data_IF_877431503788
#
_entry.id   IF_877431503788
#
_cell.length_a   1.000
_cell.length_b   1.000
_cell.length_c   1.000
_cell.angle_alpha   90.00
_cell.angle_beta   90.00
_cell.angle_gamma   90.00
#
_symmetry.space_group_name_H-M   'P 1'
#
loop_
_entity.id
_entity.type
_entity.pdbx_description
1 polymer ?
#
# COMPACT_ATOMS: atom_id res chain seq x y z
N UNK A 1 -4.69 -20.04 29.79
CA UNK A 1 -4.63 -18.62 28.47
C UNK A 1 -4.49 -19.03 27.69
N UNK A 2 -5.94 -19.11 26.61
CA UNK A 2 -5.61 -19.34 25.26
C UNK A 2 -4.97 -18.14 24.63
N UNK A 3 -3.54 -18.48 23.31
CA UNK A 3 -3.07 -17.44 23.08
C UNK A 3 -4.11 -16.72 22.54
N UNK A 4 -3.87 -15.18 22.87
CA UNK A 4 -4.54 -14.00 21.93
C UNK A 4 -4.19 -14.27 20.71
N UNK A 5 -2.86 -14.82 19.93
CA UNK A 5 -2.52 -15.10 19.01
C UNK A 5 -3.35 -15.46 17.95
N UNK A 6 -4.42 -16.79 18.23
CA UNK A 6 -5.21 -17.75 17.81
C UNK A 6 -6.08 -16.81 16.71
N UNK A 7 -6.73 -15.36 17.41
CA UNK A 7 -7.33 -14.53 16.40
C UNK A 7 -7.51 -14.02 15.63
N UNK A 8 -5.74 -13.09 15.36
CA UNK A 8 -5.90 -11.96 14.61
C UNK A 8 -5.07 -12.46 13.53
N UNK A 9 -5.46 -12.26 12.52
CA UNK A 9 -4.84 -12.56 10.70
C UNK A 9 -3.25 -12.43 10.82
N UNK A 10 -2.07 -13.38 10.55
CA UNK A 10 -1.19 -13.26 11.09
C UNK A 10 -0.29 -11.89 9.89
N UNK A 11 -1.16 -11.67 9.12
CA UNK A 11 -0.58 -10.69 8.03
C UNK A 11 -1.49 -9.58 7.70
N UNK A 12 -1.25 -8.29 8.05
CA UNK A 12 -2.04 -6.86 7.70
C UNK A 12 -1.19 -5.87 6.82
N UNK A 13 -2.06 -5.78 6.16
CA UNK A 13 -1.39 -4.47 5.56
C UNK A 13 -1.96 -3.66 5.48
N UNK A 14 -1.34 -2.55 5.61
CA UNK A 14 -1.82 -0.75 5.54
C UNK A 14 -1.92 -0.37 4.04
N UNK A 15 -2.78 0.19 3.31
CA UNK A 15 -2.64 0.65 2.50
C UNK A 15 -3.49 2.03 2.51
N UNK A 16 -2.72 2.99 1.51
CA UNK A 16 -3.56 4.50 1.24
C UNK A 16 -2.86 5.82 0.72
N UNK A 17 -3.51 6.92 0.72
CA UNK A 17 -2.43 8.13 0.20
C UNK A 17 -1.32 8.78 0.76
N UNK A 18 -0.30 9.29 0.40
CA UNK A 18 0.55 9.92 1.21
C UNK A 18 -0.39 10.82 2.15
N UNK A 19 0.30 11.08 3.36
CA UNK A 19 -0.27 11.84 4.30
C UNK A 19 -1.14 11.16 5.37
N UNK A 20 -1.98 9.74 4.70
CA UNK A 20 -2.57 8.74 5.62
C UNK A 20 -1.96 8.46 6.66
N UNK A 21 -1.14 8.49 7.15
CA UNK A 21 -0.55 8.16 8.50
C UNK A 21 -0.08 6.84 8.51
N UNK A 22 0.07 5.83 7.55
CA UNK A 22 0.26 4.51 7.22
C UNK A 22 1.14 4.30 8.23
N UNK A 23 2.75 4.91 8.08
CA UNK A 23 3.89 4.13 8.95
C UNK A 23 3.91 4.37 10.47
N UNK A 24 3.23 6.01 11.03
CA UNK A 24 2.73 5.95 12.01
C UNK A 24 1.98 4.65 12.77
N UNK A 25 1.26 4.59 12.59
CA UNK A 25 -0.09 3.26 12.42
C UNK A 25 0.78 1.86 12.35
N UNK A 26 1.54 1.80 11.50
CA UNK A 26 2.41 0.71 11.61
C UNK A 26 3.16 0.69 12.54
N UNK A 27 3.66 1.45 12.94
CA UNK A 27 4.62 1.10 14.35
C UNK A 27 4.01 1.16 15.47
N UNK A 28 2.72 1.58 15.69
CA UNK A 28 2.19 1.12 16.90
C UNK A 28 1.35 0.06 16.68
N UNK A 29 0.78 -0.56 15.44
CA UNK A 29 0.94 -1.93 15.35
C UNK A 29 1.34 -2.84 15.26
N UNK A 30 2.92 -2.96 15.04
CA UNK A 30 3.85 -3.75 15.22
C UNK A 30 4.16 -3.70 16.84
N UNK A 31 4.65 -2.09 17.46
CA UNK A 31 4.43 -1.83 18.87
C UNK A 31 3.59 -2.64 19.93
N UNK A 32 2.59 -2.93 19.35
CA UNK A 32 1.04 -3.73 20.30
C UNK A 32 1.08 -4.86 19.98
N UNK A 33 1.65 -6.29 18.74
CA UNK A 33 1.50 -7.14 18.60
C UNK A 33 3.18 -7.82 19.06
N UNK A 34 3.86 -6.93 18.94
CA UNK A 34 5.62 -7.25 19.34
C UNK A 34 5.61 -8.08 21.27
N UNK A 35 4.17 -7.28 21.97
CA UNK A 35 4.29 -7.41 23.52
C UNK A 35 3.77 -9.01 24.03
N UNK A 36 2.98 -9.81 22.57
CA UNK A 36 2.45 -10.38 22.15
C UNK A 36 3.30 -12.08 21.58
N UNK A 37 3.96 -11.57 20.69
CA UNK A 37 4.80 -13.00 19.78
C UNK A 37 5.64 -11.85 18.92
N UNK A 38 6.32 -12.76 18.16
CA UNK A 38 7.66 -12.03 17.37
C UNK A 38 6.78 -11.57 16.18
N UNK A 39 6.78 -9.86 16.04
CA UNK A 39 6.48 -9.55 14.93
C UNK A 39 7.45 -8.75 13.94
N UNK A 40 7.36 -8.79 12.89
CA UNK A 40 8.14 -8.07 11.76
C UNK A 40 7.20 -6.95 11.09
N UNK A 41 8.04 -6.07 10.83
CA UNK A 41 7.61 -5.15 9.78
C UNK A 41 7.97 -5.14 8.32
N UNK A 42 7.22 -4.84 7.31
CA UNK A 42 7.57 -5.00 6.03
C UNK A 42 7.21 -3.86 5.13
N UNK A 43 8.27 -2.99 4.90
CA UNK A 43 7.78 -1.59 3.74
C UNK A 43 8.16 -1.98 2.34
N UNK A 44 6.98 -1.56 1.43
CA UNK A 44 6.63 -1.59 0.48
C UNK A 44 6.42 -0.41 -0.24
N UNK A 45 7.80 0.17 -1.10
CA UNK A 45 7.87 1.19 -1.95
C UNK A 45 7.04 1.34 -3.04
N UNK A 46 6.85 2.67 -3.55
CA UNK A 46 6.30 2.50 -5.02
C UNK A 46 6.87 2.67 -5.63
N UNK A 47 8.09 2.51 -6.13
CA UNK A 47 9.33 2.26 -7.14
C UNK A 47 9.90 1.24 -6.53
N UNK A 48 10.44 0.31 -7.23
CA UNK A 48 11.38 -1.08 -6.56
C UNK A 48 12.92 -0.89 -7.51
N UNK A 49 13.79 -1.48 -6.66
CA UNK A 49 15.01 -1.87 -7.01
C UNK A 49 15.47 -1.01 -8.54
N UNK A 50 15.33 -2.33 -9.61
CA UNK A 50 15.52 -1.83 -10.95
C UNK A 50 14.98 -0.67 -11.63
N UNK A 51 13.07 -0.30 -10.99
CA UNK A 51 12.99 0.91 -11.66
C UNK A 51 13.06 1.95 -10.81
N UNK A 52 13.46 1.96 -9.46
CA UNK A 52 14.04 3.45 -9.09
C UNK A 52 15.30 3.80 -9.30
N UNK A 53 15.93 2.82 -9.62
CA UNK A 53 17.36 2.80 -10.44
C UNK A 53 17.49 3.43 -11.70
N UNK A 54 15.99 3.17 -12.62
CA UNK A 54 16.12 3.92 -13.80
C UNK A 54 15.80 5.36 -13.94
N UNK A 55 14.83 5.76 -12.31
CA UNK A 55 13.46 6.52 -12.54
C UNK A 55 15.20 7.84 -12.22
N UNK A 56 16.01 7.23 -11.30
CA UNK A 56 17.39 8.04 -10.67
C UNK A 56 18.05 8.79 -11.68
N UNK A 57 18.69 7.13 -13.23
CA UNK A 57 18.95 7.52 -14.02
C UNK A 57 18.33 8.74 -14.97
N UNK A 58 17.02 8.36 -15.53
CA UNK A 58 16.18 9.50 -16.07
C UNK A 58 16.34 10.54 -15.92
N UNK A 59 16.45 10.70 -14.47
CA UNK A 59 16.06 12.19 -14.07
C UNK A 59 17.34 12.93 -13.98
N UNK A 60 18.56 12.69 -14.28
CA UNK A 60 19.83 13.25 -15.12
C UNK A 60 19.34 13.66 -16.25
N UNK A 61 18.26 13.23 -17.28
CA UNK A 61 18.00 14.17 -18.72
C UNK A 61 16.98 14.90 -18.88
N UNK A 62 17.42 15.88 -19.26
CA UNK A 62 16.13 17.08 -19.04
C UNK A 62 14.52 16.76 -19.96
N UNK A 63 15.07 15.62 -20.92
CA UNK A 63 13.81 15.46 -21.69
C UNK A 63 12.79 14.27 -21.04
N UNK A 64 13.36 14.30 -19.91
CA UNK A 64 12.36 13.12 -19.10
C UNK A 64 11.47 14.21 -17.99
N UNK A 65 12.63 15.06 -17.20
CA UNK A 65 11.89 16.12 -16.21
C UNK A 65 10.38 16.17 -16.30
N UNK A 66 9.88 16.09 -15.52
CA UNK A 66 8.05 16.41 -15.25
C UNK A 66 7.21 15.69 -13.43
N UNK A 67 6.49 16.15 -13.19
CA UNK A 67 5.67 16.10 -12.02
C UNK A 67 5.18 14.85 -12.28
N UNK A 68 5.37 13.92 -13.12
CA UNK A 68 4.19 12.72 -13.39
C UNK A 68 5.03 11.54 -11.95
N UNK A 69 5.92 11.51 -11.85
CA UNK A 69 6.47 11.10 -10.37
C UNK A 69 6.83 12.26 -9.63
N UNK A 70 6.39 12.43 -8.76
CA UNK A 70 6.87 13.94 -7.70
C UNK A 70 8.17 13.55 -7.10
N UNK A 71 8.55 12.09 -6.69
CA UNK A 71 9.53 11.68 -5.98
C UNK A 71 10.96 11.26 -6.77
N UNK A 72 10.49 11.40 -8.23
CA UNK A 72 11.95 11.34 -9.11
C UNK A 72 12.09 12.77 -9.80
N UNK A 73 10.96 13.41 -9.84
CA UNK A 73 11.08 14.46 -11.17
C UNK A 73 10.66 14.07 -12.53
N UNK A 74 9.88 12.67 -12.68
CA UNK A 74 10.63 12.34 -13.94
C UNK A 74 8.92 11.63 -14.68
N UNK A 75 8.36 12.23 -15.99
CA UNK A 75 7.29 11.76 -16.44
C UNK A 75 7.90 10.60 -17.74
N UNK A 76 7.36 9.35 -17.51
CA UNK A 76 7.61 8.51 -18.65
C UNK A 76 6.78 8.98 -20.11
N UNK A 77 7.83 8.84 -21.22
CA UNK A 77 6.92 9.02 -22.46
C UNK A 77 5.73 8.07 -22.80
N UNK A 78 4.76 8.54 -23.06
CA UNK A 78 3.65 7.67 -23.42
C UNK A 78 3.96 6.23 -23.73
N UNK A 79 5.08 6.49 -24.82
CA UNK A 79 5.41 5.18 -25.87
C UNK A 79 5.98 3.94 -25.17
N UNK A 80 7.06 4.41 -23.81
CA UNK A 80 7.28 3.67 -23.40
C UNK A 80 7.08 3.28 -21.69
N UNK A 81 5.74 3.40 -21.72
CA UNK A 81 4.44 3.76 -20.66
C UNK A 81 4.30 2.06 -20.26
N UNK A 82 4.13 1.38 -21.47
CA UNK A 82 4.47 -0.46 -21.59
C UNK A 82 5.49 -0.83 -20.97
N UNK A 83 6.62 -0.52 -22.01
CA UNK A 83 7.84 -1.11 -21.31
C UNK A 83 7.49 -1.27 -19.89
N UNK A 84 7.51 0.32 -19.46
CA UNK A 84 7.68 0.78 -17.90
C UNK A 84 7.03 -0.09 -17.11
N UNK A 85 5.58 -0.56 -17.25
CA UNK A 85 4.83 -1.21 -16.51
C UNK A 85 5.98 -2.71 -16.23
N UNK A 86 6.04 -3.78 -17.28
CA UNK A 86 7.29 -4.47 -17.23
C UNK A 86 8.14 -4.01 -16.30
N UNK A 87 9.31 -3.38 -16.22
CA UNK A 87 10.10 -2.45 -15.15
C UNK A 87 9.33 -3.11 -13.82
N UNK A 88 8.39 -2.21 -13.66
CA UNK A 88 7.33 -2.10 -12.09
C UNK A 88 7.43 -2.97 -11.50
N UNK A 89 6.60 -4.04 -12.98
CA UNK A 89 6.20 -5.29 -12.01
C UNK A 89 7.35 -6.44 -11.89
N UNK A 90 8.23 -6.22 -12.49
CA UNK A 90 9.41 -7.33 -12.32
C UNK A 90 10.11 -6.83 -11.24
N UNK A 91 10.48 -5.43 -11.05
CA UNK A 91 11.10 -5.02 -9.92
C UNK A 91 10.46 -4.89 -8.48
N UNK A 92 8.80 -5.35 -8.26
CA UNK A 92 8.59 -5.82 -7.09
C UNK A 92 8.56 -7.47 -6.33
N UNK A 93 9.15 -8.34 -7.80
CA UNK A 93 9.13 -9.72 -7.49
C UNK A 93 9.73 -9.91 -6.10
N UNK A 94 11.32 -9.43 -6.00
CA UNK A 94 12.11 -9.59 -4.77
C UNK A 94 11.41 -9.17 -3.74
N UNK A 95 10.57 -8.11 -3.74
CA UNK A 95 9.47 -7.58 -2.45
C UNK A 95 8.51 -9.23 -2.21
N UNK A 96 8.14 -9.29 -2.92
CA UNK A 96 6.36 -10.10 -2.70
C UNK A 96 7.61 -11.42 -2.14
N UNK A 97 8.97 -11.73 -2.26
CA UNK A 97 9.68 -12.76 -1.84
C UNK A 97 10.30 -12.85 -0.62
N UNK A 98 11.04 -11.54 -0.25
CA UNK A 98 11.07 -11.27 1.18
C UNK A 98 9.59 -11.22 1.97
N UNK A 99 8.18 -10.91 1.43
CA UNK A 99 7.29 -10.54 2.29
C UNK A 99 6.81 -12.28 2.54
N UNK A 100 7.02 -13.10 1.39
CA UNK A 100 6.56 -14.57 2.09
C UNK A 100 7.92 -15.34 2.60
N UNK A 101 8.81 -14.92 2.75
CA UNK A 101 10.24 -15.30 3.86
C UNK A 101 9.68 -14.82 5.15
N UNK A 102 9.26 -13.58 5.26
CA UNK A 102 9.05 -12.84 6.28
C UNK A 102 7.66 -13.51 7.39
N UNK A 103 7.03 -13.92 6.63
CA UNK A 103 5.28 -14.15 6.56
C UNK A 103 5.90 -15.40 7.38
N UNK A 104 6.45 -16.69 6.60
CA UNK A 104 7.31 -17.89 7.29
C UNK A 104 7.81 -17.61 8.89
N UNK A 105 8.61 -17.15 9.39
CA UNK A 105 9.43 -16.94 10.17
C UNK A 105 8.61 -15.87 11.67
N UNK A 106 8.00 -15.08 10.82
CA UNK A 106 7.07 -14.00 12.02
C UNK A 106 5.75 -14.71 12.56
N UNK A 107 5.48 -14.18 13.66
CA UNK A 107 4.24 -14.57 13.97
C UNK A 107 3.51 -13.62 13.78
N UNK A 108 3.47 -12.41 13.82
CA UNK A 108 2.39 -10.94 12.74
C UNK A 108 3.67 -10.38 12.02
N UNK A 109 3.05 -10.44 10.69
CA UNK A 109 3.73 -9.58 9.51
C UNK A 109 2.73 -8.21 9.35
N UNK A 110 3.44 -7.00 9.98
CA UNK A 110 2.94 -5.92 9.51
C UNK A 110 3.27 -4.99 8.41
N UNK A 111 2.50 -4.72 7.85
CA UNK A 111 3.11 -3.77 6.27
C UNK A 111 2.78 -2.85 5.89
N UNK A 112 3.48 -1.75 5.78
CA UNK A 112 3.31 -0.29 5.21
C UNK A 112 3.58 -0.56 3.39
N UNK A 113 2.08 -0.39 3.25
CA UNK A 113 1.97 -0.86 2.27
C UNK A 113 1.82 -2.13 1.40
N UNK A 114 0.80 -2.31 0.16
CA UNK A 114 0.68 -3.54 -0.53
C UNK A 114 0.53 -3.04 -1.80
N UNK A 115 -0.23 -4.52 -2.43
CA UNK A 115 -0.60 -4.47 -3.54
C UNK A 115 -1.07 -3.71 -4.02
N UNK A 116 -2.73 -3.42 -3.31
CA UNK A 116 -3.19 -1.67 -4.22
C UNK A 116 -2.60 -0.97 -3.99
N UNK A 117 -1.12 -0.39 -3.35
CA UNK A 117 -0.46 0.82 -3.43
C UNK A 117 0.32 0.93 -4.37
N UNK A 118 0.69 -0.55 -4.91
CA UNK A 118 1.93 -0.49 -6.17
C UNK A 118 0.21 -0.29 -7.33
N UNK A 119 -0.46 -0.58 -7.03
CA UNK A 119 -1.69 -0.60 -8.56
C UNK A 119 -1.86 0.91 -8.73
N UNK A 120 -2.37 1.31 -7.57
CA UNK A 120 -2.23 2.85 -7.58
C UNK A 120 -0.79 3.56 -8.18
N UNK A 121 0.40 3.27 -7.41
CA UNK A 121 1.49 3.91 -7.98
C UNK A 121 1.70 3.80 -9.70
N UNK A 122 1.41 2.76 -9.75
CA UNK A 122 1.66 2.51 -11.51
C UNK A 122 0.82 3.64 -12.59
N UNK A 123 -0.66 3.26 -11.87
CA UNK A 123 -1.45 4.26 -12.32
C UNK A 123 -1.36 5.92 -12.47
N UNK A 124 -1.23 6.18 -11.39
CA UNK A 124 -0.89 7.67 -11.06
C UNK A 124 0.22 7.96 -11.94
N UNK A 125 1.25 7.50 -11.34
CA UNK A 125 2.45 7.90 -11.78
C UNK A 125 3.13 7.93 -13.38
N UNK A 126 2.48 6.57 -14.01
CA UNK A 126 2.44 6.28 -15.42
C UNK A 126 1.31 6.83 -16.33
N UNK A 127 0.01 7.62 -15.78
CA UNK A 127 -1.03 8.22 -15.98
C UNK A 127 -1.87 7.21 -16.91
N UNK A 128 -2.08 5.47 -16.38
CA UNK A 128 -1.69 4.83 -17.45
C UNK A 128 -3.00 4.04 -16.91
N UNK A 129 -4.16 4.29 -16.58
CA UNK A 129 -5.62 3.91 -16.07
C UNK A 129 -5.76 2.01 -16.99
N UNK A 130 -5.51 2.32 -18.17
CA UNK A 130 -5.56 1.40 -19.25
C UNK A 130 -4.57 -0.32 -18.32
N UNK A 131 -3.70 0.38 -17.49
CA UNK A 131 -2.84 -0.89 -16.99
C UNK A 131 -3.53 -1.96 -16.14
N UNK A 132 -4.78 -1.54 -15.57
CA UNK A 132 -6.18 -2.09 -14.48
C UNK A 132 -6.55 -3.21 -15.41
N UNK A 133 -6.69 -3.39 -17.01
CA UNK A 133 -7.24 -4.08 -17.78
C UNK A 133 -6.03 -4.97 -18.31
N UNK A 134 -5.04 -5.03 -18.01
CA UNK A 134 -3.50 -5.98 -18.46
C UNK A 134 -3.44 -6.90 -17.59
N UNK A 135 -3.24 -7.90 -18.35
CA UNK A 135 -2.88 -9.18 -17.36
C UNK A 135 -2.28 -8.66 -16.35
N UNK A 136 -1.64 -8.09 -15.53
CA UNK A 136 -0.61 -7.94 -14.86
C UNK A 136 -1.49 -7.01 -13.27
N UNK A 137 -2.43 -5.86 -14.85
CA UNK A 137 -3.16 -5.15 -13.40
C UNK A 137 -4.25 -6.04 -13.08
N UNK A 138 -4.88 -6.82 -13.73
CA UNK A 138 -6.28 -8.07 -13.16
C UNK A 138 -5.42 -8.96 -12.35
N UNK A 139 -4.26 -9.48 -12.64
CA UNK A 139 -3.70 -10.28 -11.51
C UNK A 139 -3.36 -9.84 -10.29
N UNK A 140 -2.68 -8.69 -9.97
CA UNK A 140 -2.01 -7.54 -8.95
C UNK A 140 -3.29 -7.16 -8.32
N UNK A 141 -4.78 -6.99 -8.95
CA UNK A 141 -5.85 -6.87 -8.33
C UNK A 141 -6.12 -7.81 -7.48
N UNK A 142 -6.67 -9.16 -8.12
CA UNK A 142 -6.54 -10.32 -7.47
C UNK A 142 -5.66 -10.47 -5.83
N UNK A 143 -4.16 -10.19 -6.17
CA UNK A 143 -3.40 -10.35 -5.18
C UNK A 143 -4.08 -9.52 -4.18
N UNK A 144 -4.16 -8.26 -4.43
CA UNK A 144 -5.06 -7.14 -3.74
C UNK A 144 -6.08 -7.13 -2.66
N UNK A 145 -7.02 -8.25 -3.65
CA UNK A 145 -7.97 -8.76 -2.99
C UNK A 145 -7.97 -9.75 -2.18
N UNK A 146 -7.02 -10.64 -2.26
CA UNK A 146 -6.54 -11.50 -1.20
C UNK A 146 -5.47 -11.35 -0.30
N UNK A 147 -5.25 -10.42 -0.52
CA UNK A 147 -4.44 -9.45 0.56
C UNK A 147 -4.96 -8.81 1.57
N UNK A 148 -5.71 -7.98 1.51
CA UNK A 148 -7.04 -7.55 2.32
C UNK A 148 -6.72 -6.05 2.77
N UNK A 149 -6.38 -5.23 2.31
CA UNK A 149 -5.45 -4.46 3.15
C UNK A 149 -6.35 -3.41 3.82
N UNK A 150 -6.49 -2.83 4.87
CA UNK A 150 -7.18 -1.86 5.73
C UNK A 150 -7.08 -0.61 4.98
N UNK A 151 -7.43 0.41 4.09
CA UNK A 151 -7.58 1.12 3.45
C UNK A 151 -7.40 2.60 4.56
N UNK A 152 -6.54 3.16 4.57
CA UNK A 152 -6.70 4.47 4.98
C UNK A 152 -6.41 5.62 4.75
N UNK A 153 -7.88 6.25 4.95
CA UNK A 153 -7.71 7.57 4.08
C UNK A 153 -8.53 8.89 5.40
N UNK A 154 -8.32 10.38 4.53
CA UNK A 154 -8.92 11.71 4.80
C UNK A 154 -9.01 12.05 3.89
N UNK A 155 -9.74 13.55 3.70
CA UNK A 155 -9.64 14.49 2.79
C UNK A 155 -8.29 14.92 2.46
N UNK A 156 -8.10 15.26 0.92
CA UNK A 156 -7.25 15.56 0.32
C UNK A 156 -6.73 17.33 1.12
N UNK A 157 -7.16 17.84 1.84
CA UNK A 157 -6.94 18.84 2.47
C UNK A 157 -5.70 18.52 3.57
N UNK A 158 -6.14 17.68 4.19
CA UNK A 158 -5.83 17.13 5.44
C UNK A 158 -4.50 16.00 4.97
N UNK A 159 -4.76 15.34 3.83
CA UNK A 159 -3.80 14.66 3.20
C UNK A 159 -2.85 14.95 2.65
N UNK A 160 -2.89 16.28 2.23
CA UNK A 160 -2.11 17.63 1.51
C UNK A 160 -1.01 18.44 2.48
N UNK A 161 -2.00 18.42 4.10
CA UNK A 161 -1.30 19.69 4.58
C UNK A 161 0.11 18.23 5.40
N UNK A 162 -0.42 16.88 5.22
CA UNK A 162 0.66 15.93 5.73
C UNK A 162 1.53 15.32 4.89
N UNK A 163 1.62 15.57 3.71
CA UNK A 163 2.63 15.04 2.37
C UNK A 163 3.32 16.05 1.80
N UNK A 164 4.83 15.26 1.46
CA UNK A 164 5.43 16.37 1.09
C UNK A 164 5.56 16.03 -0.93
N UNK A 165 3.86 16.29 -1.02
CA UNK A 165 4.22 16.11 -2.58
C UNK A 165 2.73 16.85 -2.77
N UNK A 166 2.80 16.97 -4.29
CA UNK A 166 1.30 18.28 -4.94
C UNK A 166 -0.24 17.73 -4.72
N UNK A 167 -0.27 18.46 -3.96
CA UNK A 167 -1.97 18.58 -3.59
C UNK A 167 -2.71 17.74 -4.72
N UNK A 168 -2.41 17.89 -6.41
CA UNK A 168 -3.37 17.43 -6.98
C UNK A 168 -2.57 15.75 -7.66
N UNK A 169 -1.44 15.21 -6.64
CA UNK A 169 -0.94 14.12 -7.06
C UNK A 169 -1.78 13.05 -6.18
N UNK A 170 -2.02 13.93 -4.68
CA UNK A 170 -2.55 13.38 -3.44
C UNK A 170 -3.93 12.67 -4.13
N UNK A 171 -4.66 14.31 -4.93
CA UNK A 171 -6.05 14.09 -5.23
C UNK A 171 -6.50 13.12 -6.61
N UNK A 172 -5.37 12.50 -7.34
CA UNK A 172 -5.52 11.42 -8.44
C UNK A 172 -5.29 9.75 -7.45
N UNK A 173 -4.09 10.38 -6.52
CA UNK A 173 -3.78 8.69 -5.83
C UNK A 173 -5.48 8.37 -4.55
N UNK A 174 -6.25 9.14 -4.55
CA UNK A 174 -6.89 9.29 -3.44
C UNK A 174 -8.52 8.79 -4.39
N UNK A 175 -8.68 9.24 -5.60
CA UNK A 175 -9.49 8.99 -6.58
C UNK A 175 -8.81 7.15 -6.54
N UNK A 176 -7.99 6.64 -7.44
CA UNK A 176 -7.42 5.53 -7.24
C UNK A 176 -7.38 4.62 -6.49
N UNK A 177 -7.24 4.85 -4.74
CA UNK A 177 -7.69 4.14 -3.84
C UNK A 177 -9.24 4.23 -3.79
N UNK A 178 -9.66 5.07 -4.00
CA UNK A 178 -11.13 5.10 -3.04
C UNK A 178 -11.77 3.72 -4.43
N UNK A 179 -11.82 3.82 -5.58
CA UNK A 179 -12.12 3.02 -6.53
C UNK A 179 -11.91 1.45 -6.24
N UNK A 180 -10.60 1.16 -5.73
CA UNK A 180 -9.47 0.14 -5.45
C UNK A 180 -9.96 -0.54 -4.47
N UNK A 181 -10.46 0.41 -3.16
CA UNK A 181 -10.86 -0.22 -2.07
C UNK A 181 -11.99 -0.63 -1.95
N UNK A 182 -12.89 -0.39 -2.65
CA UNK A 182 -14.17 -0.77 -2.82
C UNK A 182 -14.05 -2.57 -3.74
N UNK A 183 -13.34 -2.67 -3.68
CA UNK A 183 -13.12 -4.28 -4.17
C UNK A 183 -11.99 -5.26 -3.18
N UNK A 184 -11.28 -4.58 -2.79
CA UNK A 184 -9.90 -4.96 -2.14
C UNK A 184 -9.77 -4.76 -0.70
N UNK A 185 -10.29 -3.33 -0.65
CA UNK A 185 -9.93 -3.48 1.57
C UNK A 185 -10.57 -4.58 1.77
N UNK A 186 -10.36 -4.72 3.45
CA UNK A 186 -10.98 -5.51 4.07
C UNK A 186 -12.18 -4.53 5.02
N UNK A 187 -11.27 -3.71 5.37
CA UNK A 187 -12.07 -1.92 5.92
C UNK A 187 -11.34 -0.79 5.48
N UNK A 188 -12.04 0.14 5.86
CA UNK A 188 -11.68 1.44 5.41
C UNK A 188 -11.62 2.47 6.65
N UNK A 189 -10.82 3.22 6.98
CA UNK A 189 -10.48 3.83 8.69
C UNK A 189 -10.38 5.76 7.69
N UNK A 190 -10.96 6.47 8.85
CA UNK A 190 -10.79 7.21 8.77
C UNK A 190 -9.73 8.07 9.44
N UNK A 191 -8.70 8.50 9.26
CA UNK A 191 -7.41 9.02 10.12
C UNK A 191 -7.66 10.55 9.66
N UNK A 192 -8.53 11.83 9.37
CA UNK A 192 -9.21 12.53 9.05
C UNK A 192 -9.36 13.66 11.13
N UNK A 193 -8.64 14.43 11.48
CA UNK A 193 -8.80 14.90 12.95
C UNK A 193 -8.49 14.01 13.96
N UNK A 194 -7.99 12.79 13.71
CA UNK A 194 -8.13 11.57 14.64
C UNK A 194 -6.86 11.26 15.35
N UNK A 195 -6.51 10.76 16.68
CA UNK A 195 -5.49 10.39 16.89
C UNK A 195 -4.87 8.95 16.54
N UNK A 196 -3.46 9.38 16.10
CA UNK A 196 -3.05 7.58 15.73
C UNK A 196 -3.82 6.30 16.44
N UNK A 197 -4.07 6.46 18.14
CA UNK A 197 -4.20 5.71 18.67
C UNK A 197 -5.71 5.74 18.59
N UNK A 198 -6.38 6.18 18.24
CA UNK A 198 -7.68 6.13 17.84
C UNK A 198 -7.83 5.10 16.96
N UNK A 199 -7.32 5.58 15.80
CA UNK A 199 -7.32 4.83 14.09
C UNK A 199 -6.61 3.42 14.51
N UNK A 200 -5.61 3.28 15.45
CA UNK A 200 -5.39 1.49 15.71
C UNK A 200 -6.55 0.89 16.32
N UNK A 201 -7.06 1.32 17.12
CA UNK A 201 -8.07 0.65 17.93
C UNK A 201 -9.11 0.16 17.07
N UNK A 202 -9.57 1.37 16.18
CA UNK A 202 -10.77 0.81 15.46
C UNK A 202 -10.44 0.03 14.13
N UNK A 203 -8.60 -0.36 13.83
CA UNK A 203 -7.99 -1.29 12.76
C UNK A 203 -8.14 -2.51 13.85
N UNK A 204 -7.84 -2.75 15.25
CA UNK A 204 -7.98 -3.72 15.93
C UNK A 204 -9.79 -4.46 15.60
N UNK A 205 -10.44 -3.58 16.06
CA UNK A 205 -11.91 -3.74 15.83
C UNK A 205 -12.37 -4.62 14.67
N UNK A 206 -12.56 -3.80 13.74
CA UNK A 206 -12.14 -4.52 12.10
C UNK A 206 -11.59 -5.26 12.25
N UNK A 207 -10.22 -5.95 12.56
CA UNK A 207 -10.06 -7.43 11.94
C UNK A 207 -10.63 -8.67 13.20
N UNK A 208 -11.16 -8.05 14.60
CA UNK A 208 -11.83 -9.10 15.35
C UNK A 208 -13.20 -9.36 14.48
N UNK A 209 -14.13 -8.45 14.27
CA UNK A 209 -15.22 -8.36 13.74
C UNK A 209 -15.62 -9.34 12.50
N UNK A 210 -14.23 -9.78 11.48
CA UNK A 210 -14.63 -10.50 10.12
C UNK A 210 -14.11 -12.00 10.71
N UNK A 211 -13.36 -12.48 11.63
CA UNK A 211 -12.75 -13.63 12.13
C UNK A 211 -14.28 -14.53 13.10
N UNK A 212 -15.11 -13.74 13.68
CA UNK A 212 -16.63 -13.85 13.91
C UNK A 212 -16.92 -14.60 12.61
N UNK A 213 -16.84 -14.02 11.74
CA UNK A 213 -17.92 -14.47 10.24
C UNK A 213 -17.38 -15.74 10.00
N UNK A 214 -15.69 -15.49 10.12
CA UNK A 214 -15.77 -16.46 9.07
C UNK A 214 -15.51 -18.14 9.91
N UNK A 215 -15.48 -18.26 11.26
CA UNK A 215 -16.00 -19.38 12.16
C UNK A 215 -17.36 -20.00 12.11
N UNK A 216 -18.56 -18.68 11.39
CA UNK A 216 -19.56 -19.20 11.47
C UNK A 216 -19.85 -19.40 10.41
N UNK A 217 -19.76 -19.71 9.32
CA UNK A 217 -19.35 -20.71 8.07
C UNK A 217 -18.99 -22.00 7.44
N UNK A 218 -17.91 -22.33 8.52
CA UNK A 218 -17.20 -23.65 8.37
C UNK A 218 -18.02 -24.45 9.33
#
# INVERSE_FOLDING_TARGET
MKSITSSFSNYITLSGADGSGKTTVVRLLASYFSRHGPTCVHWFRGSHLLASLLYRLLSCFGSFRGYCNPYYGVCVPVRLRPLWVHVEFWSLIPHVIVRFILRRFCGVLVCDRGFMDFIVWVVVTLGHPSFLSSIYGRFLVRLAALEGPVYLYADVGTLAGRADVPRGFIARELVAYNILARYTSRCSVDTGGRSPQAVVKEILSCLETREDKSSTKA
#
